data_IF_632738113743
#
_entry.id   IF_632738113743
#
_cell.length_a   1.000
_cell.length_b   1.000
_cell.length_c   1.000
_cell.angle_alpha   90.00
_cell.angle_beta   90.00
_cell.angle_gamma   90.00
#
_symmetry.space_group_name_H-M   'P 1'
#
loop_
_entity.id
_entity.type
_entity.pdbx_description
1 polymer ?
#
# COMPACT_ATOMS: atom_id res chain seq x y z
N UNK A 1 31.76 7.04 9.73
CA UNK A 1 30.53 7.57 8.96
C UNK A 1 30.13 5.73 9.77
N UNK A 2 29.32 6.41 10.37
CA UNK A 2 28.87 4.99 11.27
C UNK A 2 28.31 3.65 10.63
N UNK A 3 28.64 2.39 11.20
CA UNK A 3 28.58 1.36 10.03
C UNK A 3 27.62 0.47 10.54
N UNK A 4 26.31 0.79 9.66
CA UNK A 4 25.16 0.02 10.01
C UNK A 4 25.21 -1.80 9.63
N UNK A 5 24.75 -2.44 10.14
CA UNK A 5 24.52 -3.83 10.08
C UNK A 5 23.08 -4.23 9.87
N UNK A 6 21.93 -4.75 8.89
CA UNK A 6 20.85 -4.83 8.50
C UNK A 6 20.78 -6.08 8.69
N UNK A 7 19.56 -6.63 9.76
CA UNK A 7 19.14 -8.15 9.73
C UNK A 7 17.69 -8.10 9.56
N UNK A 8 17.32 -9.15 8.59
CA UNK A 8 16.38 -9.50 7.98
C UNK A 8 15.21 -10.23 9.30
N UNK A 9 14.28 -9.70 9.23
CA UNK A 9 13.34 -10.88 10.47
C UNK A 9 12.01 -11.42 9.63
N UNK A 10 12.16 -12.50 9.70
CA UNK A 10 10.82 -13.03 9.19
C UNK A 10 9.78 -12.78 10.28
N UNK A 11 8.64 -12.78 9.60
CA UNK A 11 7.16 -13.14 10.66
C UNK A 11 6.24 -13.96 9.74
N UNK A 12 5.26 -14.32 10.80
CA UNK A 12 3.73 -14.96 10.68
C UNK A 12 3.49 -14.27 9.49
N UNK A 13 2.18 -14.24 9.04
CA UNK A 13 1.35 -13.63 8.48
C UNK A 13 0.54 -12.73 9.42
N UNK A 14 0.73 -11.25 9.12
CA UNK A 14 0.10 -10.64 10.02
C UNK A 14 -1.79 -10.38 9.94
N UNK A 15 -2.25 -10.44 10.77
CA UNK A 15 -3.70 -10.44 11.26
C UNK A 15 -4.49 -9.07 11.24
N UNK A 16 -5.92 -8.77 11.15
CA UNK A 16 -6.17 -7.70 12.31
C UNK A 16 -6.35 -7.95 13.47
N UNK A 17 -6.20 -6.83 14.34
CA UNK A 17 -6.43 -7.04 16.00
C UNK A 17 -5.49 -7.37 16.26
N UNK A 18 -4.33 -8.00 15.55
CA UNK A 18 -3.04 -8.41 16.39
C UNK A 18 -2.29 -7.70 17.60
N UNK A 19 -1.82 -8.37 18.54
CA UNK A 19 -0.23 -7.56 19.70
C UNK A 19 0.42 -6.87 18.65
N UNK A 20 0.77 -5.57 18.57
CA UNK A 20 1.99 -5.37 17.87
C UNK A 20 3.41 -5.53 18.94
N UNK A 21 2.99 -5.28 19.89
CA UNK A 21 4.26 -5.10 20.92
C UNK A 21 4.66 -6.26 21.24
N UNK A 22 3.76 -7.38 21.85
CA UNK A 22 3.70 -9.03 22.01
C UNK A 22 4.18 -9.50 20.95
N UNK A 23 3.82 -9.41 19.52
CA UNK A 23 4.95 -10.04 18.20
C UNK A 23 5.96 -9.68 17.95
N UNK A 24 6.14 -8.38 18.22
CA UNK A 24 7.55 -7.49 17.74
C UNK A 24 8.28 -8.13 19.31
N UNK A 25 8.02 -8.16 20.32
CA UNK A 25 8.54 -8.77 21.11
C UNK A 25 9.38 -10.44 21.11
N UNK A 26 8.14 -11.14 20.58
CA UNK A 26 8.67 -13.02 19.95
C UNK A 26 9.21 -12.73 19.03
N UNK A 27 9.25 -11.94 18.11
CA UNK A 27 10.45 -11.76 16.69
C UNK A 27 11.41 -11.27 16.73
N UNK A 28 11.47 -10.34 17.64
CA UNK A 28 13.35 -9.37 17.55
C UNK A 28 13.61 -10.26 19.39
N UNK A 29 13.41 -11.44 19.85
CA UNK A 29 13.98 -11.58 21.15
C UNK A 29 15.47 -12.29 20.21
N UNK A 30 16.10 -11.70 21.16
CA UNK A 30 17.78 -12.22 21.03
C UNK A 30 18.33 -11.66 20.19
N UNK A 31 18.08 -11.34 18.84
CA UNK A 31 18.22 -10.32 18.06
C UNK A 31 18.61 -9.11 17.60
N UNK A 32 17.92 -8.30 18.84
CA UNK A 32 18.38 -6.31 19.22
C UNK A 32 19.10 -5.79 20.15
N UNK A 33 19.65 -5.38 20.79
CA UNK A 33 20.07 -4.37 21.38
C UNK A 33 19.92 -2.79 21.80
N UNK A 34 19.48 -2.29 22.86
CA UNK A 34 19.08 -0.98 23.05
C UNK A 34 20.09 -0.07 22.25
N UNK A 35 19.17 0.38 21.87
CA UNK A 35 19.89 1.78 20.44
C UNK A 35 19.88 1.17 18.69
N UNK A 36 19.32 -0.46 18.79
CA UNK A 36 19.08 -0.94 18.17
C UNK A 36 18.08 0.49 17.21
N UNK A 37 17.97 0.19 15.63
CA UNK A 37 16.92 0.28 14.95
C UNK A 37 15.50 -0.62 14.83
N UNK A 38 14.50 -0.69 14.79
CA UNK A 38 13.53 -1.50 14.15
C UNK A 38 12.67 -0.73 13.25
N UNK A 39 12.58 -1.44 11.79
CA UNK A 39 11.75 -0.81 11.04
C UNK A 39 10.74 -2.05 10.95
N UNK A 40 9.70 -1.48 10.60
CA UNK A 40 8.39 -1.85 10.43
C UNK A 40 7.94 -1.14 9.13
N UNK A 41 7.37 -2.38 8.18
CA UNK A 41 6.11 -1.69 6.94
C UNK A 41 4.95 -0.72 7.51
N UNK A 42 4.23 0.07 6.80
CA UNK A 42 3.27 0.90 7.15
C UNK A 42 1.75 -0.43 6.83
N UNK A 43 2.30 -1.25 6.31
CA UNK A 43 1.11 -2.00 5.71
C UNK A 43 1.20 -2.94 6.79
N UNK A 44 1.78 -3.61 7.71
CA UNK A 44 2.12 -4.53 8.73
C UNK A 44 1.66 -4.00 10.09
N UNK A 45 1.95 -2.62 9.85
CA UNK A 45 1.41 -1.97 11.37
C UNK A 45 -0.29 -1.51 10.87
N UNK A 46 -0.58 -1.38 9.76
CA UNK A 46 -2.18 -1.35 9.86
C UNK A 46 -2.91 -1.95 9.49
N UNK A 47 -2.39 -3.30 9.13
CA UNK A 47 -2.68 -4.92 9.51
C UNK A 47 -3.27 -4.65 10.84
N UNK A 48 -1.92 -4.54 11.71
CA UNK A 48 -2.22 -4.79 13.31
C UNK A 48 -3.27 -4.36 13.68
N UNK A 49 -3.37 -3.03 13.27
CA UNK A 49 -4.62 -1.87 13.56
C UNK A 49 -6.00 -2.25 13.43
N UNK A 50 -5.94 -2.82 12.46
CA UNK A 50 -7.08 -3.42 11.89
C UNK A 50 -8.18 -2.68 10.54
N UNK A 51 -6.97 -1.85 10.20
CA UNK A 51 -7.20 -1.18 8.74
C UNK A 51 -6.94 -1.37 7.66
N UNK A 52 -7.72 -3.07 8.03
CA UNK A 52 -8.77 -3.59 6.27
C UNK A 52 -10.09 -3.74 6.17
N UNK A 53 -10.03 -2.46 5.25
CA UNK A 53 -11.40 -2.65 4.64
C UNK A 53 -12.05 -3.16 3.65
N UNK A 54 -13.14 -3.87 3.67
CA UNK A 54 -13.65 -4.92 2.63
C UNK A 54 -14.37 -3.31 1.09
N UNK A 55 -13.59 -3.54 0.22
CA UNK A 55 -13.62 -2.20 -1.15
C UNK A 55 -15.38 -2.78 -1.86
N UNK A 56 -15.82 -4.09 -1.40
CA UNK A 56 -16.88 -4.60 -2.31
C UNK A 56 -18.04 -3.97 -1.96
N UNK A 57 -18.34 -3.29 -0.62
CA UNK A 57 -19.25 -2.34 -0.04
C UNK A 57 -18.89 -0.98 -0.75
N UNK A 58 -18.55 -0.89 -1.37
CA UNK A 58 -17.89 0.72 -1.31
C UNK A 58 -18.04 0.63 -2.80
N UNK A 59 -19.55 1.72 -2.71
CA UNK A 59 -20.28 2.37 -4.22
C UNK A 59 -19.16 3.32 -4.94
N UNK A 60 -18.79 3.10 -5.95
CA UNK A 60 -17.28 4.37 -6.56
C UNK A 60 -18.58 5.30 -6.99
N UNK A 61 -18.64 6.45 -6.98
CA UNK A 61 -19.47 7.86 -7.17
C UNK A 61 -18.98 8.09 -8.70
N UNK A 62 -20.01 8.17 -10.07
CA UNK A 62 -19.47 9.08 -11.51
C UNK A 62 -18.02 9.54 -11.37
N UNK A 63 -17.83 10.73 -10.29
CA UNK A 63 -16.59 11.35 -10.28
C UNK A 63 -15.23 10.63 -10.34
N UNK A 64 -15.60 9.42 -9.16
CA UNK A 64 -14.89 9.00 -8.93
C UNK A 64 -13.93 8.17 -10.05
N UNK A 65 -15.21 7.27 -11.07
CA UNK A 65 -14.81 6.54 -11.97
C UNK A 65 -14.33 7.42 -13.09
N UNK A 66 -14.41 8.45 -13.24
CA UNK A 66 -14.00 9.42 -14.12
C UNK A 66 -12.63 10.11 -14.34
N UNK A 67 -12.33 10.45 -12.90
CA UNK A 67 -11.14 10.38 -12.07
C UNK A 67 -10.09 8.74 -12.37
N UNK A 68 -10.38 7.51 -12.14
CA UNK A 68 -10.27 6.65 -11.59
C UNK A 68 -9.61 6.32 -13.39
N UNK A 69 -10.19 6.57 -14.23
CA UNK A 69 -10.37 6.48 -15.68
C UNK A 69 -8.69 7.19 -16.33
N UNK A 70 -9.35 8.79 -15.84
CA UNK A 70 -8.77 9.74 -16.37
C UNK A 70 -6.86 9.51 -15.97
N UNK A 71 -7.02 9.30 -14.78
CA UNK A 71 -5.33 9.07 -14.19
C UNK A 71 -4.97 7.71 -14.09
N UNK A 72 -5.44 6.50 -14.09
CA UNK A 72 -5.31 5.94 -14.44
C UNK A 72 -4.92 4.99 -15.89
N UNK A 73 -5.47 5.14 -16.37
CA UNK A 73 -5.57 4.38 -18.14
C UNK A 73 -5.37 6.35 -18.87
N UNK A 74 -5.25 7.03 -18.52
CA UNK A 74 -4.35 8.23 -19.54
C UNK A 74 -3.19 8.53 -18.69
N UNK A 75 -3.05 9.08 -17.52
CA UNK A 75 -1.89 9.59 -17.11
C UNK A 75 -0.72 8.55 -17.05
N UNK A 76 -1.17 7.70 -16.04
CA UNK A 76 -0.60 6.37 -16.34
C UNK A 76 -0.16 5.39 -17.00
N UNK A 77 -1.11 5.24 -17.53
CA UNK A 77 -1.24 4.08 -18.81
C UNK A 77 -0.79 4.85 -20.10
N UNK A 78 -0.19 6.58 -20.29
CA UNK A 78 0.21 6.87 -21.73
C UNK A 78 1.45 7.64 -21.45
N UNK A 79 0.85 8.12 -20.20
CA UNK A 79 2.26 9.03 -19.91
C UNK A 79 3.32 8.61 -19.25
N UNK A 80 2.70 8.78 -17.44
CA UNK A 80 3.66 8.94 -17.19
C UNK A 80 4.28 7.11 -16.91
N UNK A 81 3.88 6.02 -17.06
CA UNK A 81 4.41 4.77 -17.11
C UNK A 81 5.59 4.37 -18.36
N UNK A 82 5.45 5.09 -19.47
CA UNK A 82 6.26 5.00 -20.67
C UNK A 82 7.96 6.03 -19.74
N UNK A 83 7.46 7.15 -19.35
CA UNK A 83 8.30 8.13 -18.73
C UNK A 83 9.21 7.40 -17.76
N UNK A 84 8.73 6.58 -17.10
CA UNK A 84 9.30 5.72 -15.28
C UNK A 84 9.85 4.33 -16.23
N UNK A 85 9.71 4.05 -17.60
CA UNK A 85 10.17 2.69 -18.11
C UNK A 85 9.58 1.90 -17.55
N UNK A 86 8.52 2.00 -17.36
CA UNK A 86 8.14 0.38 -16.85
C UNK A 86 7.50 -0.52 -18.09
N UNK A 87 7.21 -1.56 -17.35
CA UNK A 87 7.35 -2.45 -18.73
C UNK A 87 6.11 -2.04 -19.48
N UNK A 88 5.95 -2.62 -20.97
CA UNK A 88 5.01 -2.93 -21.40
C UNK A 88 4.06 -3.72 -20.77
N UNK A 89 4.10 -4.77 -20.47
CA UNK A 89 3.00 -5.36 -19.73
C UNK A 89 2.33 -4.75 -18.83
N UNK A 90 2.93 -3.78 -17.55
CA UNK A 90 2.33 -3.08 -16.86
C UNK A 90 2.02 -1.77 -17.60
N UNK A 91 2.33 -1.68 -18.23
CA UNK A 91 1.30 -0.06 -19.16
C UNK A 91 0.33 -0.82 -19.80
N UNK A 92 0.05 -1.90 -20.35
CA UNK A 92 -0.92 -2.97 -20.97
C UNK A 92 -2.08 -2.69 -19.45
N UNK A 93 -1.72 -3.16 -18.49
CA UNK A 93 -2.44 -3.28 -17.42
C UNK A 93 -3.42 -1.94 -16.74
N UNK A 94 -2.41 -1.23 -16.80
CA UNK A 94 -2.57 0.42 -16.47
C UNK A 94 -3.70 1.09 -17.52
N UNK A 95 -3.53 0.80 -18.58
CA UNK A 95 -4.86 1.32 -19.56
C UNK A 95 -5.66 0.43 -19.66
N UNK A 96 -5.57 -0.77 -19.22
CA UNK A 96 -6.69 -1.76 -19.06
C UNK A 96 -7.42 -1.79 -17.55
N UNK A 97 -7.16 -0.99 -16.63
CA UNK A 97 -7.15 -0.73 -15.08
C UNK A 97 -8.93 -0.24 -15.32
N UNK A 98 -9.18 -1.84 -13.97
CA UNK A 98 -10.76 -2.07 -13.71
C UNK A 98 -11.36 -0.90 -12.89
N UNK A 99 -12.08 0.05 -13.49
CA UNK A 99 -12.81 1.05 -13.40
C UNK A 99 -13.80 0.75 -11.89
N UNK A 100 -14.69 -0.26 -12.14
CA UNK A 100 -15.10 -0.52 -10.67
C UNK A 100 -14.56 -0.67 -9.22
N UNK A 101 -13.62 -1.27 -9.19
CA UNK A 101 -13.22 -2.09 -8.04
C UNK A 101 -11.78 -0.71 -8.02
N UNK A 102 -10.86 -0.22 -9.09
CA UNK A 102 -10.41 0.93 -8.94
C UNK A 102 -10.50 2.20 -8.73
N UNK A 103 -12.25 2.31 -8.76
CA UNK A 103 -13.02 3.52 -8.36
C UNK A 103 -13.33 3.83 -6.77
N UNK A 104 -13.49 2.29 -6.20
CA UNK A 104 -13.79 1.77 -5.36
C UNK A 104 -13.17 1.73 -4.20
N UNK A 105 -11.73 1.57 -4.32
CA UNK A 105 -10.74 1.62 -4.17
C UNK A 105 -10.00 3.63 -3.79
N UNK A 106 -10.04 3.83 -5.09
CA UNK A 106 -9.65 5.45 -5.08
C UNK A 106 -10.81 6.40 -3.89
N UNK A 107 -11.64 6.10 -4.46
CA UNK A 107 -12.95 7.11 -3.33
C UNK A 107 -12.59 6.30 -1.85
N UNK A 108 -12.32 5.32 -1.47
CA UNK A 108 -12.08 4.55 -0.21
C UNK A 108 -10.88 5.28 0.57
N UNK A 109 -9.63 5.61 -0.31
CA UNK A 109 -8.46 6.19 0.08
C UNK A 109 -8.72 7.52 0.32
N UNK A 110 -9.39 8.16 -1.02
CA UNK A 110 -9.77 9.75 -0.58
C UNK A 110 -10.32 10.01 0.92
N UNK A 111 -11.11 8.97 0.72
CA UNK A 111 -12.15 9.26 2.24
C UNK A 111 -11.37 9.13 3.65
N UNK A 112 -9.88 8.29 3.77
CA UNK A 112 -9.65 8.01 4.56
C UNK A 112 -8.09 8.45 4.75
N UNK A 113 -6.87 8.66 3.99
CA UNK A 113 -6.04 8.58 3.75
C UNK A 113 -5.22 10.12 3.07
N UNK A 114 -6.38 10.34 1.90
CA UNK A 114 -6.09 11.64 1.73
C UNK A 114 -5.76 12.06 -0.24
N UNK A 115 -5.63 12.64 -0.41
CA UNK A 115 -5.69 12.76 -2.31
C UNK A 115 -4.14 12.49 -2.83
N UNK A 116 -3.09 12.08 -1.73
CA UNK A 116 -1.69 12.40 -2.34
C UNK A 116 -1.31 10.97 -2.17
N UNK A 117 -2.36 9.93 -1.07
CA UNK A 117 -2.50 8.21 -1.57
C UNK A 117 -3.48 7.82 -2.07
N UNK A 118 -4.14 8.58 -2.59
CA UNK A 118 -5.30 8.05 -3.73
C UNK A 118 -4.61 8.34 -5.24
N UNK A 119 -3.48 9.29 -5.56
CA UNK A 119 -2.66 9.30 -6.60
C UNK A 119 -1.83 8.05 -7.02
N UNK A 120 -1.84 7.22 -6.32
CA UNK A 120 -0.75 6.18 -6.15
C UNK A 120 -1.80 5.26 -6.88
#
# INVERSE_FOLDING_TARGET
>A
MVKYRVVKVSSKIWKPKMDLAKTLEEMLKGRVENGDFVVLSEKALAVALGFIFDEENVKPSKISKVFTFFWMRIVWGWFLGPLCRLKASTIGWLKNYPLEEGSAHKQLTLKFVGVLQTLK
#
